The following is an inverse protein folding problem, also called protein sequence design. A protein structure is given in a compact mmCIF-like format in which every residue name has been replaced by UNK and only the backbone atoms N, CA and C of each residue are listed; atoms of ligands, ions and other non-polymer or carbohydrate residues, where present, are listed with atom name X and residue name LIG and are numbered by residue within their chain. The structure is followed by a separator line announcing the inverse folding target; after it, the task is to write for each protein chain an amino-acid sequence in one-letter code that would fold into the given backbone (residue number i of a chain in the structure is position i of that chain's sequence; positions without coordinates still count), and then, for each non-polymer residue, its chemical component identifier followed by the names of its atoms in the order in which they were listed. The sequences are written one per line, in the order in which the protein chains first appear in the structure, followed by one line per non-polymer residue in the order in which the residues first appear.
data_IF_524652093750
#
_entry.id   IF_524652093750
#
_cell.length_a   1.000
_cell.length_b   1.000
_cell.length_c   1.000
_cell.angle_alpha   90.00
_cell.angle_beta   90.00
_cell.angle_gamma   90.00
#
_symmetry.space_group_name_H-M   'P 1'
#
loop_
_entity.id
_entity.type
_entity.pdbx_description
1 polymer ?
#
# COMPACT_ATOMS: atom_id res chain seq x y z
N UNK A 1 4.07 11.91 -5.64
CA UNK A 1 4.45 11.81 -3.90
C UNK A 1 2.95 12.75 -2.93
N UNK A 2 3.60 13.74 -3.60
CA UNK A 2 2.66 14.94 -2.85
C UNK A 2 0.64 14.85 -2.69
N UNK A 3 0.02 14.38 -3.47
CA UNK A 3 -0.96 13.72 -3.16
C UNK A 3 -1.34 12.22 -2.57
N UNK A 4 -0.20 11.49 -2.31
CA UNK A 4 -0.08 10.51 -1.24
C UNK A 4 0.40 11.43 0.12
N UNK A 5 1.61 12.42 0.27
CA UNK A 5 1.52 12.10 1.49
C UNK A 5 0.10 13.26 2.23
N UNK A 6 -0.38 13.73 0.91
CA UNK A 6 -1.57 14.65 1.66
C UNK A 6 -2.58 13.92 2.64
N UNK A 7 -2.64 12.49 2.18
CA UNK A 7 -3.55 11.35 2.41
C UNK A 7 -3.21 10.85 3.31
N UNK A 8 -1.93 9.98 3.68
CA UNK A 8 -1.12 9.44 4.37
C UNK A 8 0.05 9.43 5.01
N UNK A 9 0.26 11.01 5.36
CA UNK A 9 0.91 12.25 5.83
C UNK A 9 2.71 11.71 4.94
N UNK A 10 3.79 12.17 5.81
CA UNK A 10 5.22 12.97 5.43
C UNK A 10 5.39 11.36 4.92
N UNK A 11 6.74 11.05 3.78
CA UNK A 11 7.59 10.05 3.77
C UNK A 11 8.51 10.08 4.37
N UNK A 12 9.42 8.86 4.85
CA UNK A 12 10.58 8.56 5.36
C UNK A 12 11.61 9.62 4.19
N UNK A 13 12.21 10.82 4.63
CA UNK A 13 13.25 11.49 4.35
C UNK A 13 14.39 11.30 4.16
N UNK A 14 14.41 9.94 5.32
CA UNK A 14 16.06 9.16 5.11
C UNK A 14 15.99 8.04 3.90
N UNK A 15 15.16 7.90 3.11
CA UNK A 15 15.65 7.02 2.24
C UNK A 15 15.35 8.15 1.13
N UNK A 16 16.86 8.01 -0.14
CA UNK A 16 16.68 8.94 -1.34
C UNK A 16 16.43 7.93 -2.49
N UNK A 17 15.36 8.35 -3.12
CA UNK A 17 14.54 7.76 -4.40
C UNK A 17 15.14 8.01 -5.42
N UNK A 18 15.81 7.16 -6.43
CA UNK A 18 16.75 6.97 -7.02
C UNK A 18 16.03 6.82 -8.46
N UNK A 19 14.88 6.91 -8.85
CA UNK A 19 14.10 6.57 -10.17
C UNK A 19 13.46 5.01 -10.27
N UNK A 20 12.98 4.71 -11.05
CA UNK A 20 11.92 3.97 -11.69
C UNK A 20 12.41 3.01 -12.75
N UNK A 21 12.57 1.52 -12.76
CA UNK A 21 13.52 1.01 -13.03
C UNK A 21 12.41 -0.43 -13.84
N UNK A 22 12.51 -1.08 -15.08
CA UNK A 22 11.98 -2.62 -15.29
C UNK A 22 12.40 -3.74 -14.61
N UNK A 23 11.89 -4.42 -14.67
CA UNK A 23 12.24 -5.38 -14.06
C UNK A 23 11.63 -6.95 -14.57
N UNK A 24 12.29 -8.23 -14.16
CA UNK A 24 10.95 -9.49 -14.33
C UNK A 24 10.33 -9.80 -13.30
N UNK A 25 11.09 -9.04 -12.40
CA UNK A 25 10.02 -9.23 -11.17
C UNK A 25 8.73 -8.50 -10.84
N UNK A 26 7.76 -9.38 -10.07
CA UNK A 26 6.47 -8.32 -10.04
C UNK A 26 7.25 -6.86 -9.09
N UNK A 27 6.46 -6.32 -9.42
CA UNK A 27 6.30 -5.27 -8.53
C UNK A 27 6.89 -4.51 -7.64
N UNK A 28 8.15 -4.08 -7.18
CA UNK A 28 8.39 -3.89 -5.45
C UNK A 28 9.73 -2.36 -5.79
N UNK A 29 9.59 -2.23 -4.06
CA UNK A 29 11.05 -1.36 -3.83
C UNK A 29 12.12 -1.76 -4.22
N UNK A 30 12.92 -1.47 -4.27
CA UNK A 30 14.43 -2.00 -4.61
C UNK A 30 15.35 -1.28 -3.96
N UNK A 31 16.09 -2.12 -3.53
CA UNK A 31 17.56 -1.69 -2.56
C UNK A 31 18.89 -1.75 -3.26
N UNK A 32 19.01 -1.25 -4.42
CA UNK A 32 20.34 -1.47 -5.19
C UNK A 32 21.65 -1.45 -4.35
N UNK A 33 21.54 -1.12 -3.55
CA UNK A 33 23.28 -0.95 -2.46
C UNK A 33 22.90 -1.62 -1.44
N UNK A 34 21.66 -2.37 -1.45
CA UNK A 34 21.00 -2.80 0.16
C UNK A 34 20.55 -1.57 1.15
N UNK A 35 19.77 -2.05 2.37
CA UNK A 35 19.22 -1.33 3.10
C UNK A 35 20.06 0.04 3.83
N UNK A 36 20.96 -0.28 3.87
CA UNK A 36 22.13 0.54 4.43
C UNK A 36 22.31 1.69 3.93
N UNK A 37 22.17 1.77 2.67
CA UNK A 37 22.85 2.87 2.01
C UNK A 37 21.62 4.06 1.84
N UNK A 38 20.18 3.10 1.91
CA UNK A 38 19.07 4.58 2.20
C UNK A 38 18.63 4.75 0.58
N UNK A 39 19.01 4.27 -0.13
CA UNK A 39 19.21 4.79 -2.47
C UNK A 39 17.89 3.68 -2.03
N UNK A 40 17.16 4.06 -3.02
CA UNK A 40 15.89 3.15 -3.27
C UNK A 40 15.25 3.25 -4.80
N UNK A 41 14.64 2.18 -5.58
CA UNK A 41 13.99 2.23 -6.39
C UNK A 41 12.58 1.62 -6.58
N UNK A 42 11.54 2.59 -7.52
CA UNK A 42 10.88 1.20 -7.58
C UNK A 42 10.89 0.36 -9.24
N UNK A 43 10.95 -1.12 -8.28
CA UNK A 43 10.71 -1.61 -9.86
C UNK A 43 9.43 -2.10 -10.33
N UNK A 44 9.12 -1.69 -11.37
CA UNK A 44 8.03 -2.41 -12.29
C UNK A 44 7.97 -3.30 -13.53
N UNK A 45 7.11 -3.52 -13.58
CA UNK A 45 7.28 -5.19 -14.92
C UNK A 45 7.93 -4.89 -16.44
N UNK A 46 8.25 -5.29 -17.40
CA UNK A 46 8.51 -4.64 -18.28
C UNK A 46 7.22 -4.84 -19.35
N UNK A 47 5.82 -4.90 -18.71
CA UNK A 47 4.48 -4.58 -19.56
C UNK A 47 4.15 -3.50 -19.34
N UNK A 48 4.99 -2.73 -18.21
CA UNK A 48 4.65 -1.08 -18.55
C UNK A 48 5.65 0.02 -19.32
N UNK A 49 6.71 -1.33 -20.03
CA UNK A 49 7.08 -0.48 -21.55
C UNK A 49 5.99 -0.03 -22.78
N UNK A 50 4.93 -0.16 -22.57
CA UNK A 50 4.12 -0.62 -24.13
C UNK A 50 2.99 0.11 -23.42
N UNK A 51 2.76 -0.24 -22.21
CA UNK A 51 1.42 0.22 -21.54
C UNK A 51 1.33 1.23 -20.16
N UNK A 52 0.96 2.18 -20.45
CA UNK A 52 1.31 3.64 -19.73
C UNK A 52 0.17 3.55 -18.79
N UNK A 53 -0.87 3.03 -18.56
CA UNK A 53 -1.58 2.53 -17.56
C UNK A 53 -1.64 1.88 -17.14
N UNK A 54 -0.94 0.64 -17.44
CA UNK A 54 -0.38 -0.15 -16.45
C UNK A 54 0.82 0.10 -15.48
N UNK A 55 1.72 0.79 -15.75
CA UNK A 55 2.64 1.63 -15.72
C UNK A 55 2.56 2.38 -14.25
N UNK A 56 1.51 3.55 -14.87
CA UNK A 56 0.61 4.67 -13.84
C UNK A 56 0.85 3.68 -12.50
N UNK A 57 -0.45 2.99 -12.69
CA UNK A 57 -0.67 1.63 -11.52
C UNK A 57 0.35 1.27 -10.80
N UNK A 58 1.33 0.32 -11.42
CA UNK A 58 2.24 0.13 -10.66
C UNK A 58 3.00 1.35 -10.20
N UNK A 59 3.60 2.20 -10.47
CA UNK A 59 4.22 2.88 -9.95
C UNK A 59 3.49 3.69 -8.68
N UNK A 60 2.07 4.33 -8.60
CA UNK A 60 1.00 4.66 -8.12
C UNK A 60 0.73 3.72 -6.95
N UNK A 61 0.99 2.48 -6.51
CA UNK A 61 0.92 1.35 -6.01
C UNK A 61 2.59 1.01 -5.17
N UNK A 62 3.12 1.27 -5.65
CA UNK A 62 4.93 1.39 -5.19
C UNK A 62 4.84 2.69 -4.19
N UNK A 63 4.87 3.74 -5.01
CA UNK A 63 4.48 5.28 -4.50
C UNK A 63 4.12 5.40 -3.28
N UNK A 64 3.13 4.38 -2.26
CA UNK A 64 2.99 4.39 -1.34
C UNK A 64 3.97 3.82 -0.47
N UNK A 65 4.39 2.81 -0.55
CA UNK A 65 5.70 2.32 -0.10
C UNK A 65 7.15 2.36 0.20
N UNK A 66 7.04 3.64 -0.59
CA UNK A 66 8.20 4.91 -0.69
C UNK A 66 7.90 5.81 0.86
N UNK A 67 6.35 5.68 1.55
CA UNK A 67 6.10 6.45 2.86
C UNK A 67 6.97 6.00 3.57
N UNK A 68 7.18 4.61 4.12
CA UNK A 68 7.96 3.66 4.52
C UNK A 68 9.00 2.48 3.97
N UNK A 69 9.68 2.81 3.60
CA UNK A 69 10.28 1.81 2.43
C UNK A 69 10.58 0.13 3.47
N UNK A 70 10.25 -0.51 3.23
CA UNK A 70 10.39 -1.89 3.81
C UNK A 70 11.12 -2.98 2.82
N UNK A 71 11.17 -4.35 3.68
CA UNK A 71 12.14 -5.71 2.58
C UNK A 71 10.69 -5.67 2.05
N UNK A 72 10.87 -6.34 0.63
CA UNK A 72 9.60 -7.18 -0.01
C UNK A 72 9.14 -8.68 1.00
N UNK A 73 7.74 -8.27 0.71
CA UNK A 73 7.07 -9.77 2.22
C UNK A 73 6.97 -8.70 3.60
N UNK A 74 7.55 -7.67 4.14
CA UNK A 74 7.20 -7.48 5.28
C UNK A 74 5.57 -6.38 5.20
N UNK A 75 5.10 -6.33 4.08
CA UNK A 75 4.02 -5.55 4.27
C UNK A 75 2.88 -6.44 5.02
N UNK A 76 2.00 -5.51 5.75
CA UNK A 76 0.56 -5.79 6.44
C UNK A 76 -0.29 -5.62 5.17
N UNK A 77 -1.79 -6.50 5.60
CA UNK A 77 -2.89 -6.22 4.77
C UNK A 77 -3.53 -4.32 4.46
N UNK A 78 -2.93 -3.47 5.82
CA UNK A 78 -3.22 -2.13 5.85
C UNK A 78 -2.39 -1.57 4.37
N UNK A 79 -1.14 -1.67 4.65
CA UNK A 79 -0.32 -1.11 3.97
C UNK A 79 -0.72 -1.47 2.04
N UNK A 80 -0.66 -2.91 1.98
CA UNK A 80 -0.78 -3.17 0.39
C UNK A 80 -2.50 -2.72 0.13
N UNK A 81 -3.47 -2.74 0.76
CA UNK A 81 -4.92 -2.57 0.86
C UNK A 81 -4.27 -0.71 0.61
N UNK A 82 -4.17 0.12 0.90
CA UNK A 82 -3.97 2.08 1.27
C UNK A 82 -3.11 1.57 -0.63
N UNK A 83 -1.99 1.14 -0.56
CA UNK A 83 -1.34 1.04 -1.95
C UNK A 83 -2.24 0.58 -2.99
N UNK A 84 -3.16 -0.60 -2.93
CA UNK A 84 -4.04 -0.71 -4.01
C UNK A 84 -5.20 0.42 -4.25
N UNK A 85 -5.75 0.75 -3.13
CA UNK A 85 -6.85 1.47 -3.47
C UNK A 85 -6.37 2.78 -3.50
N UNK A 86 -5.29 3.86 -3.45
CA UNK A 86 -4.56 5.01 -3.98
C UNK A 86 -4.36 4.66 -5.48
N UNK A 87 -3.69 3.17 -5.63
CA UNK A 87 -3.23 3.18 -7.14
C UNK A 87 -4.56 3.20 -8.19
N UNK A 88 -5.51 2.35 -7.74
CA UNK A 88 -6.97 2.42 -8.31
C UNK A 88 -7.35 4.02 -8.39
N UNK A 89 -7.74 4.39 -7.74
CA UNK A 89 -7.80 6.01 -7.65
C UNK A 89 -7.09 6.55 -8.10
N UNK A 90 -5.76 6.73 -8.34
CA UNK A 90 -4.93 7.46 -9.15
C UNK A 90 -5.33 7.12 -10.77
N UNK A 91 -4.98 6.14 -10.87
CA UNK A 91 -4.94 5.53 -12.54
C UNK A 91 -6.75 5.91 -12.82
N UNK A 92 -7.60 5.33 -12.48
CA UNK A 92 -9.38 5.78 -12.59
C UNK A 92 -9.08 7.35 -12.99
N UNK A 93 -8.96 8.48 -12.23
CA UNK A 93 -8.95 9.61 -12.45
C UNK A 93 -8.44 10.08 -13.84
N UNK A 94 -7.27 9.37 -14.42
CA UNK A 94 -6.84 9.28 -15.66
C UNK A 94 -6.84 8.80 -16.88
N UNK A 95 -7.21 7.35 -16.59
CA UNK A 95 -7.40 6.32 -17.48
C UNK A 95 -8.60 5.55 -17.38
N UNK A 96 -9.44 5.92 -16.66
CA UNK A 96 -10.74 4.82 -16.72
C UNK A 96 -10.63 3.59 -15.81
N UNK A 97 -11.62 2.48 -15.97
CA UNK A 97 -11.53 1.32 -14.87
C UNK A 97 -10.35 0.63 -14.70
N UNK A 98 -9.76 0.26 -13.82
CA UNK A 98 -8.63 -0.91 -14.45
C UNK A 98 -9.03 -1.90 -13.12
N UNK A 99 -9.09 -2.72 -13.74
CA UNK A 99 -9.45 -4.19 -13.04
C UNK A 99 -8.54 -4.69 -11.98
N UNK A 100 -8.83 -4.97 -10.58
CA UNK A 100 -7.41 -5.26 -9.93
C UNK A 100 -7.62 -7.02 -9.95
N UNK A 101 -7.29 -8.21 -10.85
CA UNK A 101 -6.99 -9.27 -10.55
C UNK A 101 -6.80 -10.02 -10.02
N UNK A 102 -6.30 -9.42 -8.55
CA UNK A 102 -5.81 -10.43 -7.45
C UNK A 102 -6.67 -10.51 -6.53
N UNK A 103 -7.71 -11.20 -6.24
CA UNK A 103 -8.54 -11.13 -4.83
C UNK A 103 -8.04 -10.66 -3.91
N UNK A 104 -7.02 -11.32 -3.22
CA UNK A 104 -6.20 -10.64 -2.17
C UNK A 104 -6.11 -9.31 -2.00
N UNK A 105 -5.57 -8.76 -2.89
CA UNK A 105 -5.08 -7.27 -3.29
C UNK A 105 -6.58 -6.46 -3.13
N UNK A 106 -7.39 -6.80 -4.00
CA UNK A 106 -8.70 -5.91 -3.78
C UNK A 106 -9.57 -6.02 -2.77
N UNK A 107 -9.74 -7.39 -1.74
CA UNK A 107 -10.18 -7.52 -0.78
C UNK A 107 -9.40 -6.36 0.40
N UNK A 108 -8.00 -6.20 0.52
CA UNK A 108 -7.07 -5.23 0.95
C UNK A 108 -7.49 -4.00 1.00
N UNK A 109 -7.94 -3.53 -0.47
CA UNK A 109 -8.45 -2.38 -1.16
C UNK A 109 -9.90 -1.81 -0.15
N UNK A 110 -10.93 -2.77 -0.21
CA UNK A 110 -12.03 -2.88 0.22
C UNK A 110 -11.76 -2.21 1.89
N UNK A 111 -10.41 -3.64 2.89
CA UNK A 111 -10.85 -3.32 4.17
C UNK A 111 -10.14 -1.45 4.31
N UNK A 112 -9.30 -1.68 3.24
CA UNK A 112 -8.46 -0.04 3.52
C UNK A 112 -9.40 1.46 3.23
N UNK A 113 -10.30 1.15 2.36
CA UNK A 113 -11.57 1.97 1.50
C UNK A 113 -12.64 2.15 3.13
N UNK A 114 -13.02 1.17 3.99
CA UNK A 114 -13.86 1.31 4.86
C UNK A 114 -13.16 2.06 6.18
N UNK A 115 -12.10 1.97 6.15
CA UNK A 115 -10.99 2.84 6.98
C UNK A 115 -11.46 4.45 6.40
N UNK A 116 -10.98 4.62 5.46
CA UNK A 116 -11.10 5.88 4.56
C UNK A 116 -11.98 6.74 4.70
N UNK A 117 -13.49 6.21 4.30
CA UNK A 117 -14.63 6.18 4.27
C UNK A 117 -15.65 7.06 5.66
N UNK A 118 -14.71 6.39 6.73
CA UNK A 118 -15.21 6.23 7.91
C UNK A 118 -14.39 7.34 9.04
N UNK A 119 -12.92 7.47 8.71
CA UNK A 119 -11.97 8.71 9.25
C UNK A 119 -11.03 8.69 7.92
N UNK A 120 -11.19 9.57 6.95
CA UNK A 120 -10.18 9.77 6.11
C UNK A 120 -8.64 10.46 6.67
N UNK A 121 -8.91 11.23 7.97
CA UNK A 121 -7.55 11.86 8.56
C UNK A 121 -6.93 10.70 9.20
N UNK A 122 -7.81 9.68 9.73
CA UNK A 122 -7.32 8.35 10.62
C UNK A 122 -5.53 7.84 10.78
N UNK A 123 -5.46 7.49 9.10
CA UNK A 123 -4.35 7.25 8.69
C UNK A 123 -3.05 8.17 8.95
N UNK A 124 -3.50 9.27 8.13
CA UNK A 124 -2.01 10.17 8.85
C UNK A 124 -2.16 10.61 10.08
N UNK A 125 -2.87 10.81 10.76
CA UNK A 125 -3.10 10.69 12.53
C UNK A 125 -2.25 10.02 13.20
N UNK A 126 -2.69 8.50 12.74
CA UNK A 126 -1.59 7.02 12.97
C UNK A 126 -0.07 7.41 12.86
N UNK A 127 -0.15 8.02 11.74
CA UNK A 127 1.56 8.09 10.85
C UNK A 127 2.41 9.26 11.53
N UNK A 128 1.50 10.09 12.17
CA UNK A 128 2.27 11.14 13.15
C UNK A 128 2.63 10.58 14.55
N UNK A 129 2.20 9.10 14.76
CA UNK A 129 2.69 8.58 15.90
C UNK A 129 3.86 7.30 15.73
N UNK A 130 3.20 6.45 14.60
CA UNK A 130 3.75 5.50 13.93
C UNK A 130 4.49 5.40 12.45
N UNK A 131 5.43 6.05 12.01
CA UNK A 131 5.56 6.22 10.40
C UNK A 131 5.31 5.17 9.29
N UNK A 132 5.72 3.96 10.32
CA UNK A 132 5.66 2.62 9.10
C UNK A 132 4.12 2.22 9.16
N UNK A 133 3.85 2.21 7.77
CA UNK A 133 2.26 1.61 7.94
C UNK A 133 2.47 -0.02 8.30
N UNK A 134 3.20 -0.65 8.38
CA UNK A 134 3.30 -2.34 8.87
C UNK A 134 3.47 -2.16 9.92
N UNK A 135 3.75 -1.13 10.99
CA UNK A 135 3.96 -1.12 12.26
C UNK A 135 2.89 -0.58 12.90
N UNK A 136 1.84 -0.29 12.11
CA UNK A 136 0.26 0.53 12.75
C UNK A 136 -0.64 -1.19 13.45
N UNK A 137 -0.77 -0.90 14.46
CA UNK A 137 -1.21 -2.16 15.42
C UNK A 137 -2.69 -1.90 15.58
N UNK A 138 -3.23 -2.69 15.36
CA UNK A 138 -4.90 -2.85 16.11
C UNK A 138 -5.67 -2.40 17.18
N UNK A 139 -4.71 -2.09 17.74
CA UNK A 139 -4.98 -1.10 19.55
C UNK A 139 -5.06 0.23 18.81
N UNK A 140 -3.84 0.72 17.23
CA UNK A 140 -4.10 2.30 17.21
C UNK A 140 -5.42 1.85 15.82
N UNK A 141 -5.70 1.49 15.61
CA UNK A 141 -6.61 1.15 14.57
C UNK A 141 -8.22 1.49 15.52
N UNK A 142 -8.36 0.80 16.72
CA UNK A 142 -9.48 0.68 17.41
C UNK A 142 -9.40 2.31 18.05
N UNK A 143 -9.00 3.27 18.16
CA UNK A 143 -8.16 4.26 18.86
C UNK A 143 -8.77 5.61 17.67
N UNK A 144 -9.02 5.06 16.45
CA UNK A 144 -9.20 6.45 15.32
C UNK A 144 -10.27 5.73 14.55
N UNK A 145 -10.47 4.49 15.10
CA UNK A 145 -12.35 4.02 14.21
C UNK A 145 -12.60 3.12 15.15
N UNK A 146 -13.20 3.59 16.40
CA UNK A 146 -13.31 3.24 17.53
C UNK A 146 -15.17 2.10 17.09
N UNK A 147 -16.26 2.28 15.85
CA UNK A 147 -17.55 2.01 15.38
C UNK A 147 -16.98 1.00 14.54
N UNK A 148 -15.55 1.03 13.62
CA UNK A 148 -15.46 -0.20 13.21
C UNK A 148 -15.38 -1.81 13.89
N UNK A 149 -15.54 -3.16 13.25
CA UNK A 149 -14.89 -4.14 14.02
C UNK A 149 -13.63 -4.81 14.01
N UNK A 150 -13.37 -5.19 15.22
CA UNK A 150 -12.08 -5.70 15.66
C UNK A 150 -11.86 -6.77 14.87
N UNK A 151 -12.37 -7.20 14.01
CA UNK A 151 -12.02 -8.30 12.62
C UNK A 151 -11.24 -7.77 11.77
N UNK A 152 -12.16 -6.29 11.73
CA UNK A 152 -11.53 -5.87 10.57
C UNK A 152 -9.82 -5.42 10.91
N UNK A 153 -9.74 -4.77 11.88
CA UNK A 153 -8.35 -4.30 12.16
C UNK A 153 -7.42 -5.65 12.49
N UNK A 154 -7.59 -6.95 13.47
CA UNK A 154 -6.98 -7.99 13.46
C UNK A 154 -6.65 -8.02 11.37
N UNK A 155 -7.19 -8.40 11.07
CA UNK A 155 -6.92 -8.50 9.52
C UNK A 155 -6.32 -7.18 8.46
N UNK A 156 -6.70 -6.48 8.96
CA UNK A 156 -5.84 -5.03 8.64
C UNK A 156 -4.27 -5.65 8.79
N UNK A 157 -3.84 -5.57 10.29
CA UNK A 157 -2.48 -5.63 10.61
C UNK A 157 -2.03 -7.02 10.89
N UNK A 158 -2.68 -7.68 9.86
CA UNK A 158 -1.51 -9.24 9.87
C UNK A 158 -0.90 -9.07 8.36
N UNK A 159 0.57 -9.69 8.65
CA UNK A 159 1.14 -9.81 7.32
C UNK A 159 0.50 -10.26 6.24
N UNK A 160 1.00 -9.40 5.05
CA UNK A 160 0.32 -9.77 3.94
C UNK A 160 0.06 -10.83 3.35
N UNK A 161 1.74 -11.79 3.26
CA UNK A 161 1.55 -12.62 3.25
C UNK A 161 0.98 -14.10 3.50
N UNK A 162 0.56 -13.75 4.74
CA UNK A 162 -0.50 -14.49 5.97
C UNK A 162 -1.60 -14.80 5.11
N UNK A 163 -2.23 -15.88 5.14
CA UNK A 163 -3.93 -16.09 4.82
C UNK A 163 -4.89 -15.73 5.56
N UNK A 164 -5.30 -15.02 5.28
CA UNK A 164 -6.52 -14.86 6.16
C UNK A 164 -7.38 -15.69 6.21
N UNK A 165 -8.26 -15.90 7.83
CA UNK A 165 -8.89 -17.03 7.63
C UNK A 165 -10.84 -17.09 7.60
N UNK A 166 -10.83 -16.45 6.83
CA UNK A 166 -12.24 -16.08 6.08
C UNK A 166 -12.01 -15.92 4.77
N UNK A 167 -10.92 -15.82 3.98
CA UNK A 167 -10.50 -15.80 2.53
C UNK A 167 -11.54 -16.91 1.60
N UNK A 168 -11.27 -18.00 2.80
CA UNK A 168 -12.25 -19.30 2.01
C UNK A 168 -13.82 -19.48 2.41
N UNK A 169 -14.51 -18.44 3.13
CA UNK A 169 -15.83 -18.47 3.27
C UNK A 169 -16.92 -17.27 2.64
N UNK A 170 -16.23 -16.76 1.99
CA UNK A 170 -17.08 -15.67 0.74
C UNK A 170 -16.30 -16.35 -0.77
N UNK A 171 -15.78 -17.29 -1.18
CA UNK A 171 -15.68 -17.76 -2.50
C UNK A 171 -16.18 -19.25 -2.39
N UNK A 172 -17.27 -19.42 -2.90
CA UNK A 172 -17.76 -20.72 -3.51
C UNK A 172 -17.97 -19.84 -5.13
#
# INVERSE_FOLDING_TARGET
MQAIEINFGPKDYTFRFCGIILSDEAPNIYFPSGFSKKDIQIRITHNCEYNLKHAVYQVAHEAVHLLSPGLKGTSTYLEEGLATFFAHLYTNKKYGEIHIGDKKYALAADMAKTLLVNNISGIKQMREKEPNLSQITSQMLVEYYPSLPIELFEALTTNFQEKLPFMDLYYI
#
